data_IF_984131474322
#
_entry.id   IF_984131474322
#
_cell.length_a   1.000
_cell.length_b   1.000
_cell.length_c   1.000
_cell.angle_alpha   90.00
_cell.angle_beta   90.00
_cell.angle_gamma   90.00
#
_symmetry.space_group_name_H-M   'P 1'
#
loop_
_entity.id
_entity.type
_entity.pdbx_description
1 polymer ?
#
# COMPACT_ATOMS: atom_id res chain seq x y z
N UNK A 1 6.41 -17.28 0.60
CA UNK A 1 5.26 -17.74 1.64
C UNK A 1 4.96 -15.81 1.23
N UNK A 2 3.25 -16.31 0.49
CA UNK A 2 2.35 -14.87 0.17
C UNK A 2 1.43 -15.12 1.80
N UNK A 3 1.43 -14.20 2.65
CA UNK A 3 0.33 -14.15 3.80
C UNK A 3 -0.95 -13.76 3.64
N UNK A 4 -0.91 -12.58 2.57
CA UNK A 4 -2.73 -11.82 2.05
C UNK A 4 -2.24 -11.75 0.66
N UNK A 5 -3.36 -11.35 -0.09
CA UNK A 5 -3.22 -11.10 -1.54
C UNK A 5 -4.18 -9.60 -1.33
N UNK A 6 -3.61 -8.70 -2.24
CA UNK A 6 -4.02 -7.20 -2.33
C UNK A 6 -5.33 -7.18 -3.56
N UNK A 7 -6.42 -6.76 -3.40
CA UNK A 7 -7.09 -6.12 -4.73
C UNK A 7 -7.70 -4.84 -4.11
N UNK A 8 -7.41 -4.22 -5.21
CA UNK A 8 -7.67 -2.80 -5.57
C UNK A 8 -9.16 -2.17 -5.89
N UNK A 9 -10.19 -1.46 -5.28
CA UNK A 9 -11.36 -1.02 -5.38
C UNK A 9 -10.70 0.04 -6.35
N UNK A 10 -11.92 0.67 -7.64
CA UNK A 10 -11.73 1.90 -8.20
C UNK A 10 -11.16 2.53 -7.98
N UNK A 11 -11.30 3.15 -6.64
CA UNK A 11 -11.27 4.67 -6.02
C UNK A 11 -9.52 4.44 -5.82
N UNK A 12 -9.11 3.86 -5.68
CA UNK A 12 -8.01 3.05 -4.86
C UNK A 12 -6.95 3.04 -6.39
N UNK A 13 -7.65 2.48 -7.66
CA UNK A 13 -6.57 2.48 -8.98
C UNK A 13 -6.73 3.73 -9.66
N UNK A 14 -7.61 4.50 -9.59
CA UNK A 14 -7.89 5.93 -10.07
C UNK A 14 -7.18 6.57 -9.18
N UNK A 15 -6.92 6.94 -8.01
CA UNK A 15 -6.03 7.45 -7.23
C UNK A 15 -4.27 7.33 -7.55
N UNK A 16 -4.32 5.81 -6.97
CA UNK A 16 -2.91 5.34 -7.76
C UNK A 16 -2.80 5.45 -9.39
N UNK A 17 -3.48 6.08 -10.24
CA UNK A 17 -3.27 6.50 -11.56
C UNK A 17 -2.61 7.67 -11.84
N UNK A 18 -3.24 8.72 -11.04
CA UNK A 18 -2.63 9.88 -11.05
C UNK A 18 -1.60 10.62 -10.69
N UNK A 19 -0.54 9.50 -9.95
CA UNK A 19 0.36 9.99 -9.38
C UNK A 19 1.93 9.63 -10.34
N UNK A 20 2.93 10.02 -10.06
CA UNK A 20 4.04 10.23 -10.85
C UNK A 20 4.51 8.56 -11.04
N UNK A 21 4.59 8.12 -12.64
CA UNK A 21 5.20 6.59 -12.57
C UNK A 21 6.06 6.09 -11.25
N UNK A 22 7.22 6.97 -10.92
CA UNK A 22 8.05 6.22 -9.89
C UNK A 22 7.57 6.09 -8.39
N UNK A 23 6.61 7.01 -8.04
CA UNK A 23 5.79 7.06 -7.08
C UNK A 23 4.94 5.68 -7.10
N UNK A 24 4.26 5.70 -8.18
CA UNK A 24 3.06 4.41 -8.44
C UNK A 24 4.15 3.03 -8.13
N UNK A 25 5.23 3.10 -8.88
CA UNK A 25 6.57 1.66 -8.60
C UNK A 25 6.98 1.10 -7.38
N UNK A 26 6.49 2.66 -6.71
CA UNK A 26 7.16 2.14 -5.29
C UNK A 26 5.56 1.89 -4.45
N UNK A 27 4.21 2.17 -4.30
CA UNK A 27 3.80 2.03 -3.53
C UNK A 27 3.45 0.23 -4.20
N UNK A 28 3.49 0.02 -5.33
CA UNK A 28 3.40 -1.29 -6.02
C UNK A 28 4.59 -2.29 -5.09
N UNK A 29 5.65 -2.08 -5.49
CA UNK A 29 6.74 -2.76 -4.59
C UNK A 29 6.81 -3.15 -3.17
N UNK A 30 6.52 -2.04 -2.39
CA UNK A 30 5.97 -2.05 -1.16
C UNK A 30 4.50 -2.58 -0.65
N UNK A 31 3.39 -2.58 -1.49
CA UNK A 31 2.58 -3.87 -1.30
C UNK A 31 2.90 -4.96 -1.68
N UNK A 32 3.60 -5.50 -2.65
CA UNK A 32 4.26 -7.01 -3.14
C UNK A 32 5.07 -7.41 -1.61
N UNK A 33 5.73 -6.12 -1.27
CA UNK A 33 6.40 -6.58 -0.09
C UNK A 33 5.97 -6.66 1.11
N UNK A 34 4.69 -6.31 1.98
CA UNK A 34 3.74 -6.56 2.57
C UNK A 34 3.07 -7.49 2.82
N UNK A 35 2.65 -7.85 1.12
CA UNK A 35 2.11 -9.49 1.17
C UNK A 35 2.76 -11.00 1.33
N UNK A 36 4.39 -10.20 1.41
CA UNK A 36 5.09 -11.44 1.92
C UNK A 36 6.10 -11.00 2.94
N UNK A 37 5.85 -10.35 3.86
CA UNK A 37 6.40 -9.50 5.02
C UNK A 37 5.26 -9.26 6.07
N UNK A 38 5.02 -9.93 7.20
CA UNK A 38 4.56 -9.21 8.08
C UNK A 38 5.41 -8.02 8.54
N UNK A 39 5.84 -6.88 7.81
CA UNK A 39 6.22 -5.72 8.06
C UNK A 39 5.67 -4.79 8.85
N UNK A 40 5.19 -4.04 10.10
CA UNK A 40 4.33 -3.10 10.45
C UNK A 40 4.73 -1.76 9.92
N UNK A 41 6.10 -1.60 9.45
CA UNK A 41 6.20 -0.38 8.90
C UNK A 41 5.47 -0.41 7.25
N UNK A 42 5.53 -1.68 6.63
CA UNK A 42 4.64 -1.00 5.57
C UNK A 42 3.20 -1.56 5.15
N UNK A 43 2.89 -2.62 6.31
CA UNK A 43 1.04 -2.73 6.35
C UNK A 43 1.17 -2.83 7.86
N UNK A 44 0.30 -1.81 8.34
CA UNK A 44 0.26 -1.50 9.80
C UNK A 44 -1.76 -1.42 9.76
N UNK A 45 -2.03 -2.40 11.48
CA UNK A 45 -3.30 -2.05 12.11
C UNK A 45 -3.39 -1.13 12.59
N UNK A 46 -4.76 -0.04 12.08
CA UNK A 46 -4.97 1.43 12.93
C UNK A 46 -6.04 0.76 13.75
N UNK A 47 -7.14 0.63 13.76
CA UNK A 47 -8.28 0.32 14.17
C UNK A 47 -9.60 -0.60 13.72
N UNK A 48 -10.30 -1.75 14.38
CA UNK A 48 -11.15 -2.66 13.98
C UNK A 48 -10.87 -3.64 12.65
N UNK A 49 -11.23 -3.67 11.98
CA UNK A 49 -10.65 -4.16 10.55
C UNK A 49 -10.24 -3.41 9.63
N UNK A 50 -9.55 -2.14 9.95
CA UNK A 50 -8.63 -1.14 9.41
C UNK A 50 -7.06 -1.15 9.61
N UNK A 51 -6.52 -1.33 8.01
CA UNK A 51 -5.25 -1.54 7.98
C UNK A 51 -4.85 -0.51 7.38
N UNK A 52 -3.56 -0.25 7.56
CA UNK A 52 -2.88 0.72 6.04
C UNK A 52 -1.54 0.40 5.13
N UNK A 53 -1.70 0.65 4.05
CA UNK A 53 -0.30 0.92 3.65
C UNK A 53 0.23 1.73 3.89
N UNK A 54 1.52 1.70 3.81
CA UNK A 54 2.58 3.02 4.22
C UNK A 54 3.72 3.54 3.20
N UNK A 55 3.83 4.37 2.08
CA UNK A 55 4.50 4.26 1.10
C UNK A 55 5.05 5.64 1.41
N UNK A 56 6.56 5.51 1.61
CA UNK A 56 7.55 7.11 2.14
C UNK A 56 8.10 7.38 0.77
N UNK A 57 7.80 8.11 0.08
CA UNK A 57 9.40 8.41 -1.30
C UNK A 57 9.00 8.98 -1.80
N UNK A 58 10.29 10.00 -2.05
CA UNK A 58 10.19 11.08 -3.08
C UNK A 58 9.93 12.35 -1.81
N UNK A 59 10.01 12.08 -0.63
CA UNK A 59 8.98 13.52 -0.21
C UNK A 59 7.53 13.27 0.26
N UNK A 60 6.93 12.49 -0.69
CA UNK A 60 5.83 11.97 -0.21
C UNK A 60 5.99 11.43 0.98
N UNK A 61 4.30 11.43 1.52
CA UNK A 61 4.14 10.37 2.14
C UNK A 61 2.31 9.61 2.03
N UNK A 62 2.41 8.77 1.78
CA UNK A 62 1.00 7.94 0.95
C UNK A 62 0.55 6.95 1.86
N UNK A 63 -1.01 6.64 2.20
CA UNK A 63 -1.61 6.01 2.94
C UNK A 63 -3.15 5.37 2.51
N UNK A 64 -2.59 4.12 2.07
CA UNK A 64 -3.49 3.28 1.32
C UNK A 64 -4.14 2.52 2.00
N UNK A 65 -5.55 3.08 2.66
CA UNK A 65 -6.45 1.66 3.34
C UNK A 65 -6.82 0.64 3.01
N UNK A 66 -6.99 -0.32 3.84
CA UNK A 66 -7.12 -2.06 3.32
C UNK A 66 -8.27 -2.05 4.46
N UNK A 67 -9.40 -2.88 4.05
CA UNK A 67 -10.14 -3.55 5.11
C UNK A 67 -10.63 -4.91 4.59
#
# INVERSE_FOLDING_TARGET
>A
MRFFETKFLEEADEFISQLDPKTIKKIFYNIDLAEQTNDPKLFKKLQNDIWEFRTKFAGLQIRLLAF
#
